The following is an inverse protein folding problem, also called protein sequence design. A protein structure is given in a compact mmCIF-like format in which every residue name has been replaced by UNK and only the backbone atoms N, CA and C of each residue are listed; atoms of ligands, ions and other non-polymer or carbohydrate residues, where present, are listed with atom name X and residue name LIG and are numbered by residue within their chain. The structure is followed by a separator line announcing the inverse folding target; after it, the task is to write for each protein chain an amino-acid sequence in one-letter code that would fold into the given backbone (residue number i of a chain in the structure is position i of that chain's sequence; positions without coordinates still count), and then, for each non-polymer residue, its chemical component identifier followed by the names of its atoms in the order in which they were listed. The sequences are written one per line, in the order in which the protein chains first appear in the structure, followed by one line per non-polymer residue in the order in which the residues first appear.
data_IF_382692707500
#
_entry.id   IF_382692707500
#
_cell.length_a   1.000
_cell.length_b   1.000
_cell.length_c   1.000
_cell.angle_alpha   90.00
_cell.angle_beta   90.00
_cell.angle_gamma   90.00
#
_symmetry.space_group_name_H-M   'P 1'
#
loop_
_entity.id
_entity.type
_entity.pdbx_description
1 polymer ?
#
# COMPACT_ATOMS: atom_id res chain seq x y z
N UNK A 1 2.67 -67.36 -18.62
CA UNK A 1 3.55 -65.33 -18.53
C UNK A 1 3.64 -65.34 -19.81
N UNK A 2 3.48 -64.31 -20.38
CA UNK A 2 3.65 -63.46 -21.40
C UNK A 2 3.20 -62.19 -21.15
N UNK A 3 4.56 -61.17 -21.27
CA UNK A 3 5.04 -60.23 -21.04
C UNK A 3 3.58 -59.24 -21.04
N UNK A 4 4.15 -58.05 -20.67
CA UNK A 4 3.91 -56.36 -20.62
C UNK A 4 3.64 -55.78 -22.04
N UNK A 5 2.38 -54.91 -21.80
CA UNK A 5 1.90 -53.72 -22.16
C UNK A 5 1.83 -52.79 -21.43
N UNK A 6 2.33 -52.14 -20.48
CA UNK A 6 1.42 -51.13 -19.29
C UNK A 6 1.47 -49.74 -20.54
N UNK A 7 -0.02 -49.82 -20.43
CA UNK A 7 -0.60 -48.69 -20.93
C UNK A 7 -0.36 -47.13 -20.04
N UNK A 8 0.73 -47.01 -20.52
CA UNK A 8 1.36 -45.35 -19.26
C UNK A 8 0.82 -44.29 -19.58
N UNK A 9 -0.91 -44.18 -19.03
CA UNK A 9 -1.22 -42.92 -19.18
C UNK A 9 -1.10 -41.82 -18.36
N UNK A 10 -0.44 -40.67 -19.07
CA UNK A 10 0.39 -39.46 -18.50
C UNK A 10 -0.70 -38.73 -18.88
N UNK A 11 -0.86 -38.79 -17.09
CA UNK A 11 -1.95 -37.78 -16.87
C UNK A 11 -1.05 -36.44 -16.93
N UNK A 12 -0.92 -35.68 -17.69
CA UNK A 12 -0.38 -34.31 -18.30
C UNK A 12 -1.33 -33.24 -16.94
N UNK A 13 -0.82 -33.32 -15.60
CA UNK A 13 -1.21 -32.54 -14.81
C UNK A 13 -0.63 -30.86 -14.96
N UNK A 14 -1.21 -30.36 -15.82
CA UNK A 14 -1.43 -28.72 -16.08
C UNK A 14 -1.54 -28.47 -14.89
N UNK A 15 -0.41 -27.97 -13.96
CA UNK A 15 -0.39 -26.98 -12.64
C UNK A 15 -0.67 -25.82 -13.35
N UNK A 16 -1.50 -24.87 -13.29
CA UNK A 16 -1.99 -23.89 -13.74
C UNK A 16 -1.31 -22.88 -11.96
N UNK A 17 0.39 -22.38 -12.44
CA UNK A 17 0.50 -21.79 -11.21
C UNK A 17 -0.60 -19.92 -10.98
N UNK A 18 -1.49 -20.49 -10.40
CA UNK A 18 -1.75 -18.92 -9.78
C UNK A 18 -1.03 -18.03 -9.22
N UNK A 19 -0.43 -17.53 -10.16
CA UNK A 19 -0.40 -15.93 -9.64
C UNK A 19 -1.06 -14.95 -9.26
N UNK A 20 -0.80 -14.66 -7.86
CA UNK A 20 -1.37 -14.19 -6.99
C UNK A 20 -0.37 -12.96 -6.91
N UNK A 21 -1.28 -11.91 -7.32
CA UNK A 21 -0.49 -10.48 -7.35
C UNK A 21 -0.71 -10.25 -5.70
N UNK A 22 0.80 -9.59 -4.78
CA UNK A 22 0.54 -9.35 -3.56
C UNK A 22 -0.05 -7.96 -3.37
N UNK A 23 -0.98 -7.95 -2.63
CA UNK A 23 -1.28 -6.37 -2.79
C UNK A 23 -2.06 -6.04 -1.11
N UNK A 24 -1.45 -5.21 -0.95
CA UNK A 24 -1.47 -4.58 0.21
C UNK A 24 -3.24 -3.11 0.50
N UNK A 25 -3.90 -3.07 0.80
CA UNK A 25 -5.04 -2.47 1.08
C UNK A 25 -4.98 -1.41 2.35
N UNK A 26 -5.03 -0.61 1.65
CA UNK A 26 -4.71 0.74 3.28
C UNK A 26 -6.14 1.64 2.96
N UNK A 27 -6.12 1.78 4.56
CA UNK A 27 -7.36 2.32 4.35
C UNK A 27 -6.95 4.32 5.15
N UNK A 28 -7.76 5.17 4.40
CA UNK A 28 -6.81 6.59 3.83
C UNK A 28 -8.29 7.26 5.27
N UNK A 29 -7.24 7.92 5.58
CA UNK A 29 -8.49 8.95 7.29
C UNK A 29 -8.07 10.08 6.94
N UNK A 30 -9.52 11.41 6.96
CA UNK A 30 -8.70 12.67 7.49
C UNK A 30 -7.74 12.84 8.51
N UNK A 31 -6.54 13.79 7.92
CA UNK A 31 -5.57 14.05 8.95
C UNK A 31 -6.40 15.23 9.94
N UNK A 32 -7.05 14.95 11.61
CA UNK A 32 -7.37 15.98 12.02
C UNK A 32 -5.99 16.68 13.49
N UNK A 33 -6.37 17.60 14.16
CA UNK A 33 -5.77 17.99 15.24
C UNK A 33 -5.72 17.58 16.25
N UNK A 34 -7.01 16.29 16.14
CA UNK A 34 -7.52 15.43 17.20
C UNK A 34 -6.60 14.09 17.28
N UNK A 35 -6.48 13.72 18.23
CA UNK A 35 -6.43 12.03 18.48
C UNK A 35 -6.90 11.16 17.85
N UNK A 36 -8.25 11.37 17.63
CA UNK A 36 -9.10 10.26 17.25
C UNK A 36 -8.64 10.35 15.72
N UNK A 37 -9.10 9.37 14.97
CA UNK A 37 -9.31 9.46 13.53
C UNK A 37 -10.42 10.27 12.93
N UNK A 38 -10.03 11.04 11.83
CA UNK A 38 -10.72 11.52 11.13
C UNK A 38 -11.40 10.57 10.53
N UNK A 39 -12.90 11.20 9.58
CA UNK A 39 -13.30 10.86 8.36
C UNK A 39 -12.52 9.93 7.61
N UNK A 40 -13.32 8.71 7.55
CA UNK A 40 -12.94 7.70 6.65
C UNK A 40 -13.00 8.29 4.93
N UNK A 41 -12.18 8.64 4.17
CA UNK A 41 -11.83 8.64 3.15
C UNK A 41 -11.75 7.67 2.06
N UNK A 42 -11.99 6.45 2.45
CA UNK A 42 -11.38 5.35 1.72
C UNK A 42 -10.30 4.73 1.84
N UNK A 43 -10.07 3.56 0.53
CA UNK A 43 -8.91 2.87 0.94
C UNK A 43 -7.90 3.68 -0.59
N UNK A 44 -6.45 2.77 -0.31
CA UNK A 44 -5.68 2.98 -1.71
C UNK A 44 -5.32 1.64 -1.67
N UNK A 45 -5.21 0.95 -2.53
CA UNK A 45 -5.00 -0.58 -2.63
C UNK A 45 -3.54 -0.19 -3.62
N UNK A 46 -3.03 -0.83 -3.01
CA UNK A 46 -1.19 -1.14 -3.44
C UNK A 46 -1.09 -2.27 -4.18
N UNK A 47 -0.47 -2.87 -5.24
CA UNK A 47 0.15 -4.05 -6.18
C UNK A 47 1.18 -4.29 -6.52
N UNK A 48 1.98 -5.05 -6.10
CA UNK A 48 3.22 -5.35 -6.75
C UNK A 48 2.78 -5.72 -8.62
N UNK A 49 4.07 -4.89 -9.13
CA UNK A 49 3.43 -5.25 -10.67
C UNK A 49 5.29 -5.40 -11.24
N UNK A 50 6.06 -5.96 -12.12
CA UNK A 50 7.11 -5.71 -13.01
C UNK A 50 7.77 -4.71 -12.97
N UNK A 51 6.86 -3.53 -13.03
CA UNK A 51 7.45 -1.77 -13.36
C UNK A 51 7.49 -1.24 -12.14
N UNK A 52 7.43 -2.10 -10.86
CA UNK A 52 7.21 -1.34 -9.79
C UNK A 52 6.03 -1.35 -8.68
N UNK A 53 5.49 -0.59 -7.73
CA UNK A 53 4.33 -0.41 -7.16
C UNK A 53 3.37 0.66 -7.56
N UNK A 54 1.98 0.03 -8.00
CA UNK A 54 1.05 0.40 -8.31
C UNK A 54 -0.02 1.15 -7.08
N UNK A 55 -0.38 2.18 -6.77
CA UNK A 55 -1.11 2.88 -6.25
C UNK A 55 -2.18 3.19 -6.84
N UNK A 56 -3.46 2.25 -6.23
CA UNK A 56 -5.01 2.64 -7.19
C UNK A 56 -5.96 2.93 -6.45
N UNK A 57 -5.91 4.71 -6.06
CA UNK A 57 -6.90 5.20 -5.14
C UNK A 57 -8.21 5.06 -5.42
N UNK A 58 -8.43 4.55 -4.45
CA UNK A 58 -11.00 4.89 -4.18
C UNK A 58 -10.94 5.53 -3.23
N UNK A 59 -11.11 7.05 -3.30
CA UNK A 59 -10.91 8.14 -2.32
C UNK A 59 -11.70 8.86 -2.72
N UNK A 60 -12.44 9.52 -1.86
CA UNK A 60 -13.79 10.58 -2.28
C UNK A 60 -13.26 11.88 -0.53
N UNK A 61 -14.39 12.51 -0.91
CA UNK A 61 -14.24 13.68 -0.04
C UNK A 61 -12.84 14.90 -0.23
N UNK A 62 -12.22 14.27 -1.23
CA UNK A 62 -10.85 15.88 -1.27
C UNK A 62 -11.55 16.78 -2.41
N UNK A 63 -11.01 17.85 -2.55
CA UNK A 63 -11.24 19.18 -3.55
C UNK A 63 -10.86 18.53 -4.54
N UNK A 64 -11.11 19.14 -5.80
CA UNK A 64 -10.92 18.37 -7.15
C UNK A 64 -9.44 18.71 -7.42
N UNK A 65 -8.95 18.19 -8.06
CA UNK A 65 -7.52 18.45 -8.19
C UNK A 65 -6.56 17.55 -7.91
N UNK A 66 -5.26 17.92 -8.01
CA UNK A 66 -3.96 17.31 -8.07
C UNK A 66 -3.37 17.55 -6.46
N UNK A 67 -3.58 16.15 -5.99
CA UNK A 67 -2.68 16.32 -4.75
C UNK A 67 -1.54 15.66 -4.59
N UNK A 68 -0.74 16.33 -3.46
CA UNK A 68 0.91 15.54 -3.39
C UNK A 68 0.49 13.84 -2.29
N UNK A 69 1.32 13.30 -2.63
CA UNK A 69 1.14 11.53 -2.43
C UNK A 69 2.52 11.14 -3.01
N UNK A 70 2.70 10.87 -1.07
CA UNK A 70 4.13 10.14 -0.75
C UNK A 70 4.16 9.31 0.77
N UNK A 71 4.79 8.51 0.51
CA UNK A 71 5.46 7.51 1.85
C UNK A 71 5.67 8.26 2.77
N UNK A 72 5.34 8.13 4.51
CA UNK A 72 5.93 8.93 5.29
C UNK A 72 6.67 7.53 6.08
N UNK A 73 8.05 8.19 6.96
CA UNK A 73 8.82 7.56 7.53
C UNK A 73 8.40 6.45 9.01
N UNK A 74 7.61 7.26 9.44
CA UNK A 74 6.61 6.38 10.53
C UNK A 74 4.85 6.07 10.48
N UNK A 75 4.78 4.80 11.09
CA UNK A 75 3.52 4.26 10.43
C UNK A 75 2.51 5.39 12.32
N UNK A 76 2.57 6.07 11.56
CA UNK A 76 2.20 7.13 12.85
C UNK A 76 0.87 8.23 12.35
N UNK A 77 -0.23 8.45 12.38
CA UNK A 77 -0.54 9.27 11.39
C UNK A 77 -1.52 10.42 12.43
N UNK A 78 -0.93 10.03 13.76
CA UNK A 78 -1.73 11.11 15.25
C UNK A 78 -0.81 12.52 14.37
N UNK A 79 -1.52 13.68 14.99
CA UNK A 79 -0.86 14.79 15.12
C UNK A 79 0.14 14.89 15.92
N UNK A 80 0.81 16.55 15.70
CA UNK A 80 2.06 16.47 16.84
C UNK A 80 2.27 18.54 17.10
N UNK A 81 2.71 18.05 18.27
CA UNK A 81 3.39 20.09 18.24
C UNK A 81 4.52 20.38 17.17
N UNK A 82 4.20 21.53 16.87
CA UNK A 82 5.65 22.34 16.45
C UNK A 82 5.10 23.37 15.93
N UNK A 83 6.63 23.91 16.83
CA UNK A 83 6.50 26.16 17.26
C UNK A 83 5.20 26.09 17.88
N UNK A 84 4.63 25.79 18.52
CA UNK A 84 3.47 25.46 19.90
C UNK A 84 1.90 25.48 19.01
N UNK A 85 1.96 24.77 17.86
CA UNK A 85 0.74 24.67 17.21
C UNK A 85 0.47 23.02 17.00
N UNK A 86 -0.67 22.67 16.80
CA UNK A 86 -1.32 20.87 16.80
C UNK A 86 -1.47 21.02 15.33
N UNK A 87 -0.18 20.63 14.60
CA UNK A 87 -0.07 19.68 13.18
C UNK A 87 -0.73 18.43 12.98
N UNK A 88 -1.80 18.54 11.97
CA UNK A 88 -2.09 17.11 11.42
C UNK A 88 -1.32 16.01 11.12
N UNK A 89 -1.07 14.71 11.65
CA UNK A 89 -0.47 13.58 10.92
C UNK A 89 1.04 13.80 11.09
N UNK A 90 1.45 15.09 12.00
CA UNK A 90 2.78 15.61 11.54
C UNK A 90 3.61 14.07 12.81
N UNK A 91 2.99 13.19 13.29
CA UNK A 91 3.82 11.73 13.75
C UNK A 91 4.57 11.13 12.98
N UNK A 92 3.77 11.34 11.12
CA UNK A 92 4.19 10.78 10.49
C UNK A 92 5.65 11.07 10.01
N UNK A 93 6.42 11.92 10.31
CA UNK A 93 7.67 12.19 10.08
C UNK A 93 7.76 12.97 8.83
N UNK A 94 8.89 12.96 8.14
CA UNK A 94 9.13 13.31 6.51
C UNK A 94 8.87 12.24 5.90
N UNK A 95 9.36 12.59 4.75
CA UNK A 95 9.25 11.69 3.18
C UNK A 95 9.95 10.46 3.87
N UNK A 96 9.88 9.39 3.51
CA UNK A 96 10.28 8.16 3.72
C UNK A 96 11.68 7.97 2.85
N UNK A 97 12.69 8.06 3.15
CA UNK A 97 14.20 8.18 2.44
C UNK A 97 15.10 7.39 3.07
N UNK A 98 15.02 5.92 2.88
CA UNK A 98 15.61 5.38 2.86
C UNK A 98 17.04 5.24 3.26
N UNK A 99 17.79 6.22 2.05
CA UNK A 99 19.06 6.30 1.73
C UNK A 99 19.54 7.52 2.47
N UNK A 100 18.90 8.40 3.03
CA UNK A 100 19.06 9.59 3.38
C UNK A 100 19.63 10.28 2.33
N UNK A 101 18.97 10.63 1.51
CA UNK A 101 19.39 11.50 0.06
C UNK A 101 19.02 12.96 0.27
N UNK A 102 18.04 13.37 0.67
CA UNK A 102 17.06 14.04 0.99
C UNK A 102 15.87 13.86 2.26
N UNK A 103 15.98 14.85 3.36
CA UNK A 103 14.87 14.78 3.94
C UNK A 103 14.21 15.99 4.09
N UNK A 104 13.12 16.07 2.95
CA UNK A 104 11.88 16.71 2.73
C UNK A 104 11.39 17.38 3.83
N UNK A 105 11.39 18.36 4.74
CA UNK A 105 10.47 18.89 5.76
C UNK A 105 9.87 18.66 6.47
#
# INVERSE_FOLDING_TARGET
MMKLTQCSAFLLLCFASVVSANSLKVTMHEATTSAEKGKDLGTVTITETPEGLLFTPALSGLTPGIHGFHIHDHPNCSPGQKAGKTVPALQAGGHFDPNNIAKAV
#
